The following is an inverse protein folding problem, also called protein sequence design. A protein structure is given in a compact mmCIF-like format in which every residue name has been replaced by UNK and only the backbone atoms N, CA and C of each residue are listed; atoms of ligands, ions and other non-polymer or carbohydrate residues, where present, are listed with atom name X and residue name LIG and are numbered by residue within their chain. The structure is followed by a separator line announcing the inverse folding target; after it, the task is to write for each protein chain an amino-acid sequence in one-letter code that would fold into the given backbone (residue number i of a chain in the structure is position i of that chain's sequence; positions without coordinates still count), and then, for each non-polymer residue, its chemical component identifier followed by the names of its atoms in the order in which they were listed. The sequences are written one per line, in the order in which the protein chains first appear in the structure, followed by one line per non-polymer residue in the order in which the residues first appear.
data_IF_584787500622
#
_entry.id   IF_584787500622
#
_cell.length_a   1.000
_cell.length_b   1.000
_cell.length_c   1.000
_cell.angle_alpha   90.00
_cell.angle_beta   90.00
_cell.angle_gamma   90.00
#
_symmetry.space_group_name_H-M   'P 1'
#
loop_
_entity.id
_entity.type
_entity.pdbx_description
1 polymer ?
#
# COMPACT_ATOMS: atom_id res chain seq x y z
N UNK A 1 36.57 10.05 19.37
CA UNK A 1 35.73 8.68 18.64
C UNK A 1 34.30 9.50 18.92
N UNK A 2 33.78 10.55 17.38
CA UNK A 2 32.65 10.95 17.00
C UNK A 2 31.97 9.84 16.75
N UNK A 3 30.79 9.12 16.84
CA UNK A 3 30.37 8.22 16.31
C UNK A 3 29.37 8.98 14.97
N UNK A 4 29.29 8.75 13.91
CA UNK A 4 29.25 9.37 12.56
C UNK A 4 28.08 8.38 12.36
N UNK A 5 26.67 9.12 12.75
CA UNK A 5 25.16 8.76 12.48
C UNK A 5 25.04 8.47 11.93
N UNK A 6 24.68 7.45 10.76
CA UNK A 6 24.34 7.24 9.41
C UNK A 6 23.07 7.50 9.33
N UNK A 7 22.73 8.78 8.88
CA UNK A 7 21.54 8.96 8.48
C UNK A 7 20.54 8.74 7.46
N UNK A 8 20.18 7.41 7.80
CA UNK A 8 19.28 6.66 6.52
C UNK A 8 18.57 8.25 5.27
N UNK A 9 18.83 7.91 3.93
CA UNK A 9 18.12 9.03 3.51
C UNK A 9 16.76 8.95 3.78
N UNK A 10 16.01 10.23 2.91
CA UNK A 10 14.52 10.07 3.28
C UNK A 10 14.11 9.46 2.64
N UNK A 11 13.15 8.57 2.95
CA UNK A 11 12.58 7.79 1.77
C UNK A 11 11.82 8.81 0.82
N UNK A 12 11.90 8.15 -0.31
CA UNK A 12 11.35 9.10 -1.35
C UNK A 12 10.11 8.98 -1.42
N UNK A 13 9.28 9.81 -2.03
CA UNK A 13 7.74 9.76 -1.47
C UNK A 13 7.24 9.01 -2.75
N UNK A 14 6.35 8.45 -2.69
CA UNK A 14 5.83 7.57 -3.65
C UNK A 14 4.22 8.64 -3.85
N UNK A 15 4.22 7.94 -4.95
CA UNK A 15 2.49 8.59 -5.71
C UNK A 15 1.80 7.69 -5.65
N UNK A 16 0.96 8.05 -5.10
CA UNK A 16 -0.42 6.59 -5.47
C UNK A 16 -1.22 6.91 -6.92
N UNK A 17 -1.40 5.69 -7.58
CA UNK A 17 -2.47 5.67 -8.51
C UNK A 17 -3.59 5.37 -8.57
N UNK A 18 -4.43 5.40 -8.59
CA UNK A 18 -6.15 4.42 -8.12
C UNK A 18 -6.63 4.49 -9.49
N UNK A 19 -7.36 2.91 -10.23
CA UNK A 19 -7.81 2.63 -11.26
C UNK A 19 -9.35 3.12 -11.03
N UNK A 20 -10.04 3.62 -11.98
CA UNK A 20 -11.24 4.20 -11.67
C UNK A 20 -12.49 3.27 -11.01
N UNK A 21 -12.33 1.54 -11.12
CA UNK A 21 -12.80 0.82 -10.59
C UNK A 21 -12.64 0.72 -9.36
N UNK A 22 -11.38 0.74 -8.71
CA UNK A 22 -10.94 0.88 -8.04
C UNK A 22 -11.51 1.92 -7.12
N UNK A 23 -12.03 2.64 -7.12
CA UNK A 23 -12.83 4.11 -6.42
C UNK A 23 -14.41 4.18 -6.40
N UNK A 24 -14.85 3.25 -7.12
CA UNK A 24 -16.06 2.90 -7.56
C UNK A 24 -16.17 1.98 -6.66
N UNK A 25 -15.54 0.88 -6.50
CA UNK A 25 -15.43 -0.45 -5.37
C UNK A 25 -15.67 0.34 -3.85
N UNK A 26 -14.67 1.49 -3.83
CA UNK A 26 -14.34 2.38 -2.08
C UNK A 26 -15.88 2.68 -2.04
N UNK A 27 -16.40 3.74 -3.24
CA UNK A 27 -17.90 4.54 -3.03
C UNK A 27 -18.39 3.41 -2.62
N UNK A 28 -18.82 2.32 -2.85
CA UNK A 28 -19.87 1.19 -2.89
C UNK A 28 -19.19 0.80 -1.73
N UNK A 29 -18.65 0.71 -1.30
CA UNK A 29 -17.79 0.11 0.53
C UNK A 29 -18.04 0.94 1.32
N UNK A 30 -17.99 2.39 0.79
CA UNK A 30 -18.45 3.45 2.14
C UNK A 30 -19.95 3.37 2.52
N UNK A 31 -20.95 3.10 1.38
CA UNK A 31 -21.99 3.10 1.59
C UNK A 31 -22.58 1.79 1.99
N UNK A 32 -21.83 0.30 1.79
CA UNK A 32 -22.79 -0.50 2.41
C UNK A 32 -21.59 -1.56 3.35
N UNK A 33 -20.46 -0.89 3.65
CA UNK A 33 -19.87 -1.94 4.27
C UNK A 33 -18.14 -1.28 4.66
N UNK A 34 -18.67 -0.45 5.86
CA UNK A 34 -17.54 0.87 6.11
C UNK A 34 -15.82 0.48 6.55
N UNK A 35 -16.27 -0.97 6.93
CA UNK A 35 -15.63 -1.77 7.42
C UNK A 35 -14.17 -1.71 6.61
N UNK A 36 -14.72 -2.80 5.40
CA UNK A 36 -14.05 -2.80 3.74
C UNK A 36 -13.36 -1.71 3.41
N UNK A 37 -13.89 -0.55 3.67
CA UNK A 37 -13.52 0.76 2.81
C UNK A 37 -12.41 1.03 3.97
N UNK A 38 -12.79 1.42 4.86
CA UNK A 38 -11.52 1.52 6.53
C UNK A 38 -10.36 0.67 6.16
N UNK A 39 -10.48 -0.69 5.71
CA UNK A 39 -9.72 -1.67 5.79
C UNK A 39 -8.33 -1.28 4.38
N UNK A 40 -9.29 -1.49 3.30
CA UNK A 40 -8.73 -0.94 1.72
C UNK A 40 -7.88 0.09 2.26
N UNK A 41 -8.03 1.42 2.55
CA UNK A 41 -7.25 2.80 3.55
C UNK A 41 -6.37 2.29 3.76
N UNK A 42 -6.42 1.49 4.96
CA UNK A 42 -5.20 1.10 5.69
C UNK A 42 -4.24 0.23 5.02
N UNK A 43 -4.58 -0.35 4.10
CA UNK A 43 -3.62 -1.17 3.27
C UNK A 43 -3.26 -0.47 2.43
N UNK A 44 -3.81 0.71 1.42
CA UNK A 44 -3.21 1.54 0.49
C UNK A 44 -1.81 2.39 1.78
N UNK A 45 -2.38 2.78 2.77
CA UNK A 45 -1.21 3.10 3.71
C UNK A 45 0.14 2.50 4.00
N UNK A 46 -0.09 1.11 3.96
CA UNK A 46 0.66 0.03 4.42
C UNK A 46 1.46 0.08 3.19
N UNK A 47 0.78 -0.13 1.96
CA UNK A 47 1.46 -0.51 0.82
C UNK A 47 2.47 1.09 0.16
N UNK A 48 2.25 2.02 0.36
CA UNK A 48 3.29 3.89 0.82
C UNK A 48 3.61 3.64 1.42
N UNK A 49 4.08 3.31 2.99
CA UNK A 49 4.53 3.07 3.90
C UNK A 49 5.85 2.00 3.29
N UNK A 50 5.46 0.53 2.96
CA UNK A 50 6.25 -0.43 2.71
C UNK A 50 5.66 -1.25 1.34
N UNK A 51 5.87 -1.29 0.34
CA UNK A 51 5.26 -2.13 -0.91
C UNK A 51 5.59 -3.64 -0.61
N UNK A 52 6.45 -3.77 -0.27
CA UNK A 52 6.44 -5.78 0.24
C UNK A 52 6.25 -6.39 1.23
N UNK A 53 6.43 -5.50 2.51
CA UNK A 53 6.19 -6.26 3.97
C UNK A 53 4.91 -5.22 4.66
N UNK A 54 4.38 -5.85 5.83
CA UNK A 54 3.35 -5.26 6.56
C UNK A 54 1.98 -6.35 6.40
N UNK A 55 1.14 -5.30 6.59
CA UNK A 55 -0.32 -6.03 6.64
C UNK A 55 -1.04 -6.88 5.85
N UNK A 56 -1.77 -7.39 5.65
CA UNK A 56 -2.96 -7.84 4.27
C UNK A 56 -1.63 -9.12 3.63
N UNK A 57 -0.90 -9.60 4.62
CA UNK A 57 0.22 -10.92 3.80
C UNK A 57 0.60 -10.90 2.64
N UNK A 58 1.20 -9.90 2.59
CA UNK A 58 2.13 -9.66 0.81
C UNK A 58 2.49 -10.71 -0.12
N UNK A 59 1.34 -11.17 -1.10
CA UNK A 59 1.89 -11.93 -1.99
C UNK A 59 2.51 -11.65 -2.95
N UNK A 60 3.51 -12.18 -3.82
CA UNK A 60 3.66 -11.63 -5.26
C UNK A 60 3.17 -12.57 -6.12
N UNK A 61 2.66 -11.61 -6.98
CA UNK A 61 2.11 -12.72 -8.54
C UNK A 61 2.20 -12.37 -9.26
N UNK A 62 3.38 -13.73 -9.16
CA UNK A 62 4.65 -13.64 -10.49
C UNK A 62 3.87 -14.17 -11.98
N UNK A 63 2.40 -14.38 -11.71
CA UNK A 63 2.27 -14.61 -13.46
C UNK A 63 1.66 -12.89 -13.65
N UNK A 64 1.31 -12.24 -13.33
CA UNK A 64 0.86 -11.00 -13.63
C UNK A 64 2.03 -10.14 -14.16
N UNK A 65 3.17 -10.22 -13.32
CA UNK A 65 4.16 -9.68 -13.80
C UNK A 65 5.40 -9.25 -13.18
N UNK A 66 6.62 -8.91 -13.30
CA UNK A 66 7.53 -7.98 -12.09
C UNK A 66 7.00 -7.39 -11.49
N UNK A 67 6.52 -7.34 -10.39
CA UNK A 67 6.76 -6.46 -9.01
C UNK A 67 4.68 -6.42 -8.84
N UNK A 68 4.12 -7.00 -9.13
CA UNK A 68 2.86 -6.99 -8.70
C UNK A 68 3.03 -8.17 -7.54
N UNK A 69 1.93 -7.35 -6.85
CA UNK A 69 1.48 -7.86 -5.42
C UNK A 69 -0.18 -7.94 -5.20
N UNK A 70 -0.36 -8.86 -4.53
CA UNK A 70 -1.90 -8.73 -3.91
C UNK A 70 -1.68 -8.41 -2.36
N UNK A 71 -2.48 -8.03 -1.35
CA UNK A 71 -2.96 -7.87 -0.12
C UNK A 71 -4.17 -8.06 0.23
#
# INVERSE_FOLDING_TARGET
MTPTGHRDPPRKARSLVIEPECLEDLRWWVDTNRKTALRVLALIEAVMRDPVSGIGKPEHLKRLGPNIWSR
#
